data_IF_714229040199
#
_entry.id   IF_714229040199
#
_cell.length_a   1.000
_cell.length_b   1.000
_cell.length_c   1.000
_cell.angle_alpha   90.00
_cell.angle_beta   90.00
_cell.angle_gamma   90.00
#
_symmetry.space_group_name_H-M   'P 1'
#
loop_
_entity.id
_entity.type
_entity.pdbx_description
1 polymer ?
#
# COMPACT_ATOMS: atom_id res chain seq x y z
N UNK A 1 -10.67 23.58 -3.60
CA UNK A 1 -10.22 22.46 -2.32
C UNK A 1 -8.98 21.75 -2.91
N UNK A 2 -7.99 21.77 -2.64
CA UNK A 2 -7.05 20.81 -2.70
C UNK A 2 -7.55 19.48 -2.35
N UNK A 3 -6.77 18.35 -3.06
CA UNK A 3 -7.49 16.99 -2.93
C UNK A 3 -6.95 16.72 -1.49
N UNK A 4 -5.86 17.01 -1.44
CA UNK A 4 -5.11 16.51 -0.15
C UNK A 4 -6.17 17.16 1.48
N UNK A 5 -6.58 18.09 1.15
CA UNK A 5 -7.44 19.04 2.08
C UNK A 5 -8.91 17.87 2.46
N UNK A 6 -9.25 18.07 1.04
CA UNK A 6 -10.46 16.95 1.26
C UNK A 6 -10.38 15.47 1.99
N UNK A 7 -9.12 14.94 1.57
CA UNK A 7 -8.91 13.58 2.12
C UNK A 7 -8.66 13.39 3.60
N UNK A 8 -7.52 14.67 4.01
CA UNK A 8 -7.44 15.24 5.41
C UNK A 8 -8.89 15.58 6.23
N UNK A 9 -10.05 16.31 5.82
CA UNK A 9 -11.07 16.69 6.61
C UNK A 9 -11.85 15.51 6.87
N UNK A 10 -11.62 14.30 6.09
CA UNK A 10 -12.31 12.67 6.68
C UNK A 10 -11.73 11.92 7.63
N UNK A 11 -10.49 12.44 7.56
CA UNK A 11 -9.81 11.26 8.78
C UNK A 11 -9.45 11.82 10.43
N UNK A 12 -9.56 11.07 11.58
CA UNK A 12 -10.07 11.30 12.70
C UNK A 12 -8.59 10.88 13.20
N UNK A 13 -8.48 11.59 14.51
CA UNK A 13 -7.05 10.92 15.37
C UNK A 13 -7.11 9.93 16.06
N UNK A 14 -6.48 9.25 15.54
CA UNK A 14 -6.30 7.71 16.37
C UNK A 14 -4.55 8.28 16.77
N UNK A 15 -4.81 7.93 18.20
CA UNK A 15 -3.03 8.12 18.92
C UNK A 15 -2.22 9.13 18.36
N UNK A 16 -1.34 8.92 17.72
CA UNK A 16 -0.44 9.89 16.69
C UNK A 16 -0.72 10.24 15.16
N UNK A 17 -2.04 9.40 15.14
CA UNK A 17 -1.74 9.38 13.60
C UNK A 17 -3.37 9.77 13.27
N UNK A 18 -3.52 10.06 11.66
CA UNK A 18 -4.76 10.70 11.51
C UNK A 18 -5.19 9.51 10.45
N UNK A 19 -6.13 8.95 10.80
CA UNK A 19 -6.51 7.89 10.54
C UNK A 19 -8.65 7.52 9.76
N UNK A 20 -8.87 6.81 8.09
CA UNK A 20 -9.84 7.18 8.03
C UNK A 20 -10.00 6.24 7.19
N UNK A 21 -11.37 5.80 6.55
CA UNK A 21 -11.57 5.02 5.23
C UNK A 21 -11.97 6.25 4.23
N UNK A 22 -10.95 6.18 2.88
CA UNK A 22 -11.52 7.24 2.17
C UNK A 22 -11.65 6.50 0.69
N UNK A 23 -12.31 7.28 -0.06
CA UNK A 23 -11.89 6.80 -1.88
C UNK A 23 -10.85 7.08 -2.02
N UNK A 24 -9.95 6.06 -2.87
CA UNK A 24 -9.21 6.53 -3.55
C UNK A 24 -8.68 6.02 -5.17
N UNK A 25 -8.40 6.70 -5.72
CA UNK A 25 -8.99 6.12 -7.65
C UNK A 25 -7.77 4.82 -7.58
N UNK A 26 -8.54 3.84 -8.38
CA UNK A 26 -7.99 2.73 -8.98
C UNK A 26 -7.94 1.43 -7.31
N UNK A 27 -7.65 1.74 -6.36
CA UNK A 27 -7.33 1.27 -5.13
C UNK A 27 -8.72 0.90 -4.86
N UNK A 28 -9.63 1.78 -4.87
CA UNK A 28 -11.18 1.82 -4.11
C UNK A 28 -12.18 2.52 -3.25
N UNK A 29 -12.88 2.53 -2.48
CA UNK A 29 -14.01 2.99 -2.05
C UNK A 29 -13.90 3.21 -0.81
N UNK A 30 -13.18 2.30 0.07
CA UNK A 30 -12.81 2.08 1.25
C UNK A 30 -11.50 1.64 1.69
N UNK A 31 -10.57 2.74 1.21
CA UNK A 31 -9.22 2.49 1.70
C UNK A 31 -8.65 3.32 2.89
N UNK A 32 -8.07 2.18 3.79
CA UNK A 32 -7.99 2.76 5.45
C UNK A 32 -6.80 3.61 4.55
N UNK A 33 -6.36 5.08 5.21
CA UNK A 33 -5.50 5.70 4.76
C UNK A 33 -5.25 6.32 6.35
N UNK A 34 -3.83 6.21 6.15
CA UNK A 34 -3.22 6.48 8.11
C UNK A 34 -2.14 7.74 7.04
N UNK A 35 -2.16 8.74 8.08
CA UNK A 35 -1.22 10.17 8.51
C UNK A 35 -0.24 9.27 9.48
N UNK A 36 0.75 9.15 9.54
CA UNK A 36 1.87 9.71 10.90
C UNK A 36 2.18 10.68 10.86
N UNK A 37 1.30 11.26 12.23
CA UNK A 37 1.97 12.76 12.35
C UNK A 37 3.46 12.74 12.92
N UNK A 38 4.08 13.48 12.80
CA UNK A 38 5.62 13.67 13.51
C UNK A 38 4.99 14.02 14.58
N UNK A 39 6.35 14.27 16.32
CA UNK A 39 6.47 14.67 17.31
C UNK A 39 5.93 15.81 17.39
N UNK A 40 5.43 16.72 16.05
CA UNK A 40 4.61 17.61 16.25
C UNK A 40 2.80 17.60 16.25
N UNK A 41 2.60 16.64 15.63
CA UNK A 41 1.08 16.56 15.91
C UNK A 41 0.39 17.12 14.97
N UNK A 42 0.95 17.61 13.91
CA UNK A 42 0.17 18.21 12.92
C UNK A 42 0.43 18.11 11.58
N UNK A 43 -0.43 18.12 10.55
CA UNK A 43 -0.33 17.82 9.19
C UNK A 43 0.69 18.57 8.39
N UNK A 44 1.93 18.27 8.06
CA UNK A 44 3.06 19.19 7.63
C UNK A 44 2.72 19.21 5.94
N UNK A 45 3.48 19.97 4.93
CA UNK A 45 2.80 20.18 4.01
C UNK A 45 3.57 18.99 2.66
N UNK A 46 4.31 17.98 3.51
CA UNK A 46 4.62 16.82 2.99
C UNK A 46 3.33 15.95 3.00
N UNK A 47 2.79 15.98 3.60
CA UNK A 47 1.45 15.55 3.96
C UNK A 47 0.59 15.19 2.96
N UNK A 48 0.67 16.42 1.96
CA UNK A 48 -0.31 17.02 1.48
C UNK A 48 0.27 17.17 -0.33
N UNK A 49 1.62 17.21 0.20
CA UNK A 49 2.49 17.08 -1.39
C UNK A 49 2.23 15.03 -1.94
N UNK A 50 2.36 14.08 -0.95
CA UNK A 50 2.12 13.04 -1.10
C UNK A 50 1.15 12.75 -1.07
N UNK A 51 -0.14 12.65 -0.73
CA UNK A 51 -1.51 12.74 -1.46
C UNK A 51 -1.64 13.06 -2.51
N UNK A 52 -1.73 14.26 -2.56
CA UNK A 52 -1.86 14.61 -4.20
C UNK A 52 -0.65 13.85 -5.32
N UNK A 53 0.69 13.77 -4.59
CA UNK A 53 1.52 12.96 -5.85
C UNK A 53 0.44 11.58 -6.29
N UNK A 54 -0.01 10.66 -4.64
CA UNK A 54 -0.58 9.49 -5.28
C UNK A 54 -1.69 9.71 -5.96
N UNK A 55 -2.72 10.11 -5.53
CA UNK A 55 -3.74 10.72 -5.91
C UNK A 55 -3.80 10.86 -7.52
N UNK A 56 -2.62 11.96 -7.69
CA UNK A 56 -3.26 11.94 -9.31
C UNK A 56 -1.80 11.58 -9.90
N UNK A 57 -1.11 10.38 -9.69
CA UNK A 57 -0.51 9.02 -10.49
C UNK A 57 -0.70 7.99 -10.18
N UNK A 58 -1.76 7.65 -9.20
CA UNK A 58 -2.08 6.03 -9.01
C UNK A 58 -2.94 5.60 -9.95
N UNK A 59 -3.47 6.17 -11.13
CA UNK A 59 -3.63 5.37 -12.56
C UNK A 59 -2.75 4.97 -13.35
N UNK A 60 -1.54 5.52 -13.53
CA UNK A 60 -0.53 5.57 -14.31
C UNK A 60 0.52 4.35 -13.71
N UNK A 61 0.53 4.67 -12.08
CA UNK A 61 1.20 3.78 -11.33
C UNK A 61 1.28 2.58 -11.54
N UNK A 62 -0.09 2.48 -11.22
CA UNK A 62 -0.85 0.95 -10.93
C UNK A 62 -0.67 -0.61 -12.12
N UNK A 63 -0.18 -0.12 -12.89
CA UNK A 63 0.50 -1.08 -14.25
C UNK A 63 1.86 -1.47 -13.33
N UNK A 64 2.35 -0.16 -13.34
CA UNK A 64 4.16 -0.73 -12.50
C UNK A 64 3.58 -1.70 -11.38
N UNK A 65 2.88 -1.02 -10.43
CA UNK A 65 2.62 -1.68 -9.14
C UNK A 65 2.12 -3.46 -9.67
N UNK A 66 1.46 -3.41 -9.91
CA UNK A 66 0.75 -4.98 -10.41
C UNK A 66 2.02 -5.43 -11.01
N UNK A 67 2.71 -5.28 -11.88
CA UNK A 67 4.12 -6.27 -12.66
C UNK A 67 5.02 -6.25 -11.56
N UNK A 68 5.03 -5.15 -10.31
CA UNK A 68 6.18 -5.41 -9.04
C UNK A 68 5.69 -6.28 -8.42
N UNK A 69 4.33 -6.37 -8.03
CA UNK A 69 3.71 -7.25 -7.16
C UNK A 69 3.48 -8.91 -8.15
N UNK A 70 3.67 -8.68 -8.71
CA UNK A 70 3.86 -10.01 -9.54
C UNK A 70 4.72 -11.05 -9.48
N UNK A 71 5.66 -9.67 -10.08
CA UNK A 71 7.53 -10.34 -9.80
C UNK A 71 7.75 -10.68 -8.23
N UNK A 72 7.32 -10.22 -7.18
CA UNK A 72 7.52 -10.58 -5.84
C UNK A 72 6.98 -11.88 -5.91
N UNK A 73 5.87 -12.04 -6.11
CA UNK A 73 5.10 -13.34 -6.01
C UNK A 73 5.31 -14.22 -6.52
N UNK A 74 5.91 -14.34 -7.73
CA UNK A 74 6.71 -15.03 -8.38
C UNK A 74 7.97 -15.76 -7.88
N UNK A 75 8.98 -14.49 -7.06
CA UNK A 75 10.39 -14.77 -6.65
C UNK A 75 9.81 -15.26 -5.43
N UNK A 76 9.09 -15.37 -4.69
CA UNK A 76 8.88 -16.13 -3.23
C UNK A 76 8.04 -17.21 -3.36
N UNK A 77 7.50 -17.87 -4.07
CA UNK A 77 6.29 -18.74 -4.67
C UNK A 77 7.33 -20.02 -3.95
N UNK A 78 8.68 -20.45 -4.75
CA UNK A 78 9.42 -21.68 -4.23
C UNK A 78 9.58 -22.23 -3.11
N UNK A 79 9.54 -20.45 -2.24
CA UNK A 79 10.43 -20.72 -0.42
C UNK A 79 8.68 -20.66 0.18
N UNK A 80 7.58 -19.85 -0.34
CA UNK A 80 6.34 -20.18 0.40
C UNK A 80 6.17 -21.33 0.42
N UNK A 81 5.87 -22.13 -0.83
CA UNK A 81 5.26 -23.44 -1.11
C UNK A 81 6.05 -24.28 -0.48
N UNK A 82 7.34 -24.51 -0.09
CA UNK A 82 8.31 -25.20 0.96
C UNK A 82 7.40 -25.13 2.57
N UNK A 83 6.93 -24.07 2.97
CA UNK A 83 6.48 -23.71 4.22
C UNK A 83 5.20 -24.25 4.55
N UNK A 84 4.10 -23.83 3.53
CA UNK A 84 3.09 -23.73 3.37
C UNK A 84 2.25 -25.07 3.04
N UNK A 85 3.19 -26.00 2.31
CA UNK A 85 3.42 -27.85 2.14
C UNK A 85 1.84 -27.75 1.62
N UNK A 86 0.63 -28.20 1.89
CA UNK A 86 -0.34 -28.84 1.45
C UNK A 86 -1.93 -27.48 1.47
N UNK A 87 -1.45 -26.41 1.90
CA UNK A 87 -2.05 -25.58 1.88
C UNK A 87 -1.44 -24.67 0.66
N UNK A 88 -0.40 -24.84 -0.44
CA UNK A 88 0.47 -24.43 -0.60
C UNK A 88 -0.46 -23.53 -2.11
N UNK A 89 -1.02 -24.95 -2.53
CA UNK A 89 -1.71 -24.45 -4.40
C UNK A 89 -3.42 -23.75 -3.74
N UNK A 90 -3.46 -23.66 -2.17
CA UNK A 90 -4.82 -22.70 -2.00
C UNK A 90 -4.85 -21.53 -1.52
N UNK A 91 -3.26 -21.23 -0.94
CA UNK A 91 -2.60 -20.19 -0.29
C UNK A 91 -2.32 -19.05 -1.11
N UNK A 92 -1.17 -19.93 -2.28
CA UNK A 92 -0.54 -19.23 -2.96
C UNK A 92 -0.23 -20.58 -4.25
N UNK A 93 -1.30 -20.21 -5.32
CA UNK A 93 -1.30 -20.84 -6.53
C UNK A 93 -0.37 -20.46 -7.13
N UNK A 94 0.10 -21.30 -8.08
CA UNK A 94 0.86 -20.54 -9.35
C UNK A 94 0.21 -19.73 -10.38
N UNK A 95 0.79 -18.45 -10.65
CA UNK A 95 -0.40 -17.90 -11.42
C UNK A 95 0.84 -17.44 -13.04
N UNK A 96 0.20 -16.86 -14.10
CA UNK A 96 1.10 -16.63 -15.03
C UNK A 96 0.95 -15.13 -15.46
N UNK A 97 -0.18 -14.49 -15.36
CA UNK A 97 -0.48 -13.42 -15.50
C UNK A 97 -0.32 -12.14 -14.65
N UNK A 98 0.02 -11.12 -14.58
CA UNK A 98 0.08 -10.07 -13.35
C UNK A 98 -1.16 -9.70 -12.42
N UNK A 99 -2.49 -9.79 -13.73
CA UNK A 99 -3.73 -9.27 -13.09
C UNK A 99 -4.03 -10.12 -12.57
N UNK A 100 -3.63 -11.48 -11.85
CA UNK A 100 -4.16 -13.07 -11.13
C UNK A 100 -3.88 -11.92 -9.66
N UNK A 101 -2.51 -11.39 -9.64
CA UNK A 101 -1.85 -11.49 -8.34
C UNK A 101 -3.26 -10.84 -7.42
N UNK A 102 -4.28 -9.96 -7.69
CA UNK A 102 -5.51 -9.54 -7.07
C UNK A 102 -6.33 -10.25 -6.41
N UNK A 103 -6.45 -11.57 -6.94
CA UNK A 103 -7.05 -12.73 -6.43
C UNK A 103 -6.51 -13.12 -4.98
N UNK A 104 -5.13 -12.78 -4.63
CA UNK A 104 -4.30 -13.43 -3.59
C UNK A 104 -3.83 -12.19 -2.63
N UNK A 105 -3.56 -10.84 -2.94
CA UNK A 105 -3.58 -9.53 -2.59
C UNK A 105 -4.56 -8.73 -2.30
N UNK A 106 -5.12 -8.33 -1.25
CA UNK A 106 -6.30 -7.86 -0.96
C UNK A 106 -6.27 -6.66 -0.12
N UNK A 107 -7.62 -5.92 -0.04
CA UNK A 107 -7.92 -5.10 0.94
C UNK A 107 -6.66 -3.85 1.07
N UNK A 108 -6.35 -2.93 0.23
CA UNK A 108 -5.35 -1.80 -0.06
C UNK A 108 -5.43 -0.87 1.12
N UNK A 109 -4.35 -0.46 1.78
CA UNK A 109 -4.37 0.30 2.38
C UNK A 109 -3.25 1.21 2.47
N UNK A 110 -3.37 2.53 2.71
CA UNK A 110 -2.01 3.63 2.21
C UNK A 110 -1.24 4.49 3.48
N UNK A 111 -0.07 4.27 3.73
CA UNK A 111 0.44 5.14 4.85
C UNK A 111 1.51 5.92 4.39
N UNK A 112 1.62 6.75 4.97
CA UNK A 112 1.83 8.27 4.49
C UNK A 112 2.79 8.70 5.86
N UNK A 113 3.88 8.10 5.61
CA UNK A 113 5.05 8.88 6.71
C UNK A 113 5.44 10.33 6.70
N UNK A 114 5.78 11.03 7.69
CA UNK A 114 6.64 12.33 8.02
C UNK A 114 8.09 12.42 7.26
N UNK A 115 8.13 13.65 6.98
CA UNK A 115 9.85 13.55 6.65
C UNK A 115 10.80 13.58 7.44
N UNK A 116 10.47 13.14 9.12
CA UNK A 116 10.89 13.21 10.01
C UNK A 116 11.47 11.51 9.74
N UNK A 117 10.60 10.92 9.15
CA UNK A 117 10.54 9.31 9.45
C UNK A 117 10.65 8.34 7.87
N UNK A 118 11.37 9.99 7.32
CA UNK A 118 12.18 9.84 5.73
C UNK A 118 10.73 9.72 4.32
N UNK A 119 9.91 9.95 4.85
CA UNK A 119 8.84 10.78 3.76
C UNK A 119 8.55 9.69 2.71
N UNK A 120 7.58 8.26 3.27
CA UNK A 120 7.64 6.96 2.67
C UNK A 120 6.04 7.52 2.30
N UNK A 121 5.41 6.75 1.13
CA UNK A 121 4.25 6.36 1.03
C UNK A 121 4.37 4.51 0.96
N UNK A 122 3.56 4.27 1.69
CA UNK A 122 3.21 2.75 1.51
C UNK A 122 1.67 2.58 1.14
N UNK A 123 2.08 1.85 0.42
CA UNK A 123 0.43 0.62 0.00
C UNK A 123 0.91 -0.25 0.28
N UNK A 124 -0.39 -0.52 1.12
CA UNK A 124 -0.06 -2.17 2.06
C UNK A 124 -1.26 -3.06 1.35
N UNK A 125 -1.72 -4.11 1.39
CA UNK A 125 -1.79 -5.53 0.94
C UNK A 125 -2.24 -6.51 1.90
N UNK A 126 -3.36 -7.14 2.31
CA UNK A 126 -3.82 -8.03 2.93
C UNK A 126 -3.19 -9.25 1.90
N UNK A 127 -2.54 -10.03 1.68
CA UNK A 127 -2.30 -11.30 1.25
C UNK A 127 -2.48 -12.62 1.70
N UNK A 128 -3.26 -13.47 1.10
CA UNK A 128 -3.89 -15.33 1.61
C UNK A 128 -2.25 -15.83 1.86
N UNK A 129 -1.28 -15.68 1.18
CA UNK A 129 -0.07 -16.31 1.41
C UNK A 129 0.77 -16.15 2.74
N UNK A 130 0.62 -14.93 3.48
CA UNK A 130 0.87 -14.19 4.44
C UNK A 130 0.00 -13.09 5.26
N UNK A 131 -1.20 -14.07 6.11
CA UNK A 131 -2.02 -13.42 6.74
C UNK A 131 -1.44 -12.19 7.66
N UNK A 132 -0.13 -12.54 8.35
CA UNK A 132 0.14 -11.70 9.21
C UNK A 132 0.85 -10.65 9.04
N UNK A 133 1.59 -10.45 8.01
CA UNK A 133 2.84 -9.21 7.55
C UNK A 133 2.44 -8.50 6.26
N UNK A 134 1.47 -9.50 5.48
CA UNK A 134 0.97 -8.51 4.54
C UNK A 134 1.65 -8.13 3.15
N UNK A 135 1.42 -7.54 2.07
CA UNK A 135 2.53 -6.98 1.23
C UNK A 135 2.57 -5.65 1.17
N UNK A 136 3.65 -4.80 0.59
CA UNK A 136 3.90 -3.57 0.85
C UNK A 136 4.73 -2.91 -0.38
N UNK A 137 4.25 -2.01 -0.89
CA UNK A 137 4.91 -1.34 -2.18
C UNK A 137 5.11 -0.19 -1.84
N UNK A 138 6.48 0.53 -1.47
CA UNK A 138 6.98 1.65 -1.18
C UNK A 138 7.45 2.48 -1.94
N UNK A 139 7.30 3.56 -2.06
CA UNK A 139 7.22 5.04 -2.87
C UNK A 139 7.84 5.59 -1.96
N UNK A 140 9.30 6.26 -2.55
CA UNK A 140 10.07 7.55 -2.06
C UNK A 140 9.98 8.38 -3.32
N UNK A 141 9.91 9.98 -2.86
CA UNK A 141 9.78 10.59 -4.35
C UNK A 141 9.77 10.44 -5.39
N UNK A 142 8.39 10.05 -4.78
CA UNK A 142 7.83 9.09 -6.26
C UNK A 142 7.98 8.20 -7.52
N UNK A 143 9.41 7.20 -6.75
CA UNK A 143 9.36 6.64 -7.25
C UNK A 143 9.16 5.13 -6.42
N UNK A 144 9.18 4.08 -7.10
CA UNK A 144 8.92 2.96 -6.21
C UNK A 144 10.03 1.97 -6.19
N UNK A 145 10.40 1.82 -4.74
CA UNK A 145 12.25 1.65 -4.54
C UNK A 145 11.96 0.29 -3.44
N UNK A 146 10.53 -0.49 -2.93
CA UNK A 146 10.74 -1.46 -3.04
C UNK A 146 8.87 -2.68 -2.82
N UNK A 147 9.14 -3.70 -3.16
CA UNK A 147 7.98 -4.65 -2.91
C UNK A 147 8.10 -5.74 -2.39
N UNK A 148 7.68 -5.58 -0.89
CA UNK A 148 7.92 -7.33 -0.41
C UNK A 148 7.29 -7.31 0.85
N UNK A 149 7.01 -8.17 1.68
CA UNK A 149 6.99 -8.44 3.21
C UNK A 149 7.87 -7.71 3.99
N UNK A 150 6.97 -7.26 5.38
CA UNK A 150 8.47 -6.16 6.40
C UNK A 150 8.84 -7.82 7.46
#
# INVERSE_FOLDING_TARGET
>A
MDVADNIIEQLEKVGNDLEGEVIFPVLGNNVLLTLGLSGTGVVEPAHKESINWLHNNIKNLFPIIEKAVFNYYISVLPDYHLGLEEYAEELMPKIHDPEQVWNHVIDPGVFIFPEEEGGETHIEFECTFDVEHGLRVIFKNGKLIKVGLE
#
